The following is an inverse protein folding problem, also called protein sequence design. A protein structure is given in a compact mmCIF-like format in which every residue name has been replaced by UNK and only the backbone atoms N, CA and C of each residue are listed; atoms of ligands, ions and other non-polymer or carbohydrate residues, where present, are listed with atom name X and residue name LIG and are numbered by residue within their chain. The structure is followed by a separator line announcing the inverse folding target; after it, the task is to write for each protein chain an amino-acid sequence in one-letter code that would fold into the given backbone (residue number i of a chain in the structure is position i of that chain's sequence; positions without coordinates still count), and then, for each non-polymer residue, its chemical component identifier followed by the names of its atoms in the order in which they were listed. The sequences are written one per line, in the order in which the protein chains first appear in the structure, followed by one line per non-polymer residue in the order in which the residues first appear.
data_IF_104789852550
#
_entry.id   IF_104789852550
#
_cell.length_a   1.000
_cell.length_b   1.000
_cell.length_c   1.000
_cell.angle_alpha   90.00
_cell.angle_beta   90.00
_cell.angle_gamma   90.00
#
_symmetry.space_group_name_H-M   'P 1'
#
loop_
_entity.id
_entity.type
_entity.pdbx_description
1 polymer ?
2 water ?
#
# COMPACT_ATOMS: atom_id res chain seq x y z
N UNK A 1 -6.10 5.67 -16.13
CA UNK A 1 -5.49 4.96 -14.95
C UNK A 1 -3.98 5.21 -14.92
N UNK A 2 -3.38 5.31 -13.73
CA UNK A 2 -1.93 5.54 -13.57
C UNK A 2 -1.31 4.33 -12.89
N UNK A 3 -0.16 3.87 -13.42
CA UNK A 3 0.51 2.63 -13.02
C UNK A 3 1.79 2.97 -12.25
N UNK A 4 2.07 2.20 -11.20
CA UNK A 4 3.28 2.36 -10.38
C UNK A 4 3.81 1.04 -9.87
N UNK A 5 4.86 1.12 -9.06
CA UNK A 5 5.52 -0.03 -8.39
C UNK A 5 6.02 0.43 -7.01
N UNK A 6 5.97 -0.48 -6.04
CA UNK A 6 6.60 -0.30 -4.69
C UNK A 6 8.11 -0.50 -4.87
N UNK A 7 8.91 0.43 -4.35
CA UNK A 7 10.40 0.40 -4.43
C UNK A 7 10.90 -0.96 -3.92
N UNK A 8 10.19 -1.54 -2.95
CA UNK A 8 10.57 -2.75 -2.18
C UNK A 8 10.79 -3.96 -3.11
N UNK A 9 10.19 -3.94 -4.31
CA UNK A 9 10.38 -4.95 -5.38
C UNK A 9 11.88 -5.30 -5.54
N UNK A 10 12.74 -4.28 -5.44
CA UNK A 10 14.21 -4.40 -5.68
C UNK A 10 15.01 -4.54 -4.36
N UNK A 11 14.42 -4.36 -3.18
CA UNK A 11 15.18 -4.14 -1.92
C UNK A 11 14.98 -5.29 -0.91
N UNK A 12 15.78 -5.27 0.15
CA UNK A 12 15.75 -6.26 1.27
C UNK A 12 15.32 -5.58 2.59
N UNK A 13 15.29 -4.24 2.65
CA UNK A 13 14.86 -3.46 3.85
C UNK A 13 13.97 -2.28 3.44
N UNK A 14 13.18 -1.75 4.39
CA UNK A 14 12.17 -0.68 4.16
C UNK A 14 12.85 0.70 4.16
N UNK A 15 13.86 0.86 5.01
CA UNK A 15 14.55 2.15 5.30
C UNK A 15 15.82 2.25 4.44
N UNK A 16 15.66 2.68 3.17
CA UNK A 16 16.75 2.87 2.18
C UNK A 16 16.51 4.20 1.47
N UNK A 17 17.45 4.58 0.60
CA UNK A 17 17.34 5.80 -0.26
C UNK A 17 16.38 5.51 -1.41
N UNK A 18 15.57 6.50 -1.79
CA UNK A 18 14.46 6.34 -2.77
C UNK A 18 14.81 7.03 -4.10
N UNK A 19 15.80 7.93 -4.12
CA UNK A 19 16.07 8.87 -5.26
C UNK A 19 16.27 8.07 -6.55
N UNK A 20 17.06 7.01 -6.46
CA UNK A 20 17.41 6.09 -7.58
C UNK A 20 16.14 5.55 -8.25
N UNK A 21 15.07 5.31 -7.48
CA UNK A 21 13.84 4.63 -7.97
C UNK A 21 12.98 5.62 -8.78
N UNK A 22 13.10 6.92 -8.56
CA UNK A 22 12.33 7.95 -9.32
C UNK A 22 12.75 7.90 -10.80
N UNK A 23 14.05 7.97 -11.08
CA UNK A 23 14.61 7.87 -12.46
C UNK A 23 14.16 6.54 -13.06
N UNK A 24 14.44 5.43 -12.35
CA UNK A 24 14.21 4.03 -12.80
C UNK A 24 12.75 3.84 -13.24
N UNK A 25 11.80 4.33 -12.45
CA UNK A 25 10.34 4.14 -12.68
C UNK A 25 9.95 4.90 -13.96
N UNK A 26 10.45 6.12 -14.13
CA UNK A 26 10.27 6.94 -15.35
C UNK A 26 10.84 6.21 -16.57
N UNK A 27 12.07 5.70 -16.47
CA UNK A 27 12.76 4.90 -17.52
C UNK A 27 11.88 3.72 -17.96
N UNK A 28 11.16 3.10 -17.02
CA UNK A 28 10.35 1.87 -17.22
C UNK A 28 8.94 2.22 -17.72
N UNK A 29 8.61 3.51 -17.87
CA UNK A 29 7.31 4.01 -18.37
C UNK A 29 6.21 4.00 -17.31
N UNK A 30 6.56 3.96 -16.02
CA UNK A 30 5.56 3.98 -14.93
C UNK A 30 5.25 5.44 -14.56
N UNK A 31 4.08 5.66 -13.96
CA UNK A 31 3.54 6.99 -13.56
C UNK A 31 3.84 7.27 -12.08
N UNK A 32 3.89 6.21 -11.26
CA UNK A 32 3.93 6.31 -9.77
C UNK A 32 5.12 5.50 -9.23
N UNK A 33 5.79 6.07 -8.21
CA UNK A 33 6.68 5.34 -7.27
C UNK A 33 6.04 5.35 -5.89
N UNK A 34 5.87 4.17 -5.30
CA UNK A 34 5.43 4.05 -3.89
C UNK A 34 6.68 3.80 -3.02
N UNK A 35 6.89 4.65 -2.03
CA UNK A 35 8.04 4.56 -1.08
C UNK A 35 7.48 4.17 0.29
N UNK A 36 8.35 3.69 1.18
CA UNK A 36 8.00 3.33 2.56
C UNK A 36 7.99 4.61 3.40
N UNK A 37 6.87 4.91 4.05
CA UNK A 37 6.70 6.00 5.03
C UNK A 37 7.83 5.97 6.07
N UNK A 38 8.24 4.77 6.46
CA UNK A 38 9.31 4.51 7.46
C UNK A 38 10.62 5.18 7.01
N UNK A 39 10.90 5.18 5.70
CA UNK A 39 12.12 5.79 5.12
C UNK A 39 11.97 7.29 4.87
N UNK A 40 10.81 7.89 5.19
CA UNK A 40 10.57 9.35 5.04
C UNK A 40 10.66 10.05 6.40
N UNK A 41 10.10 9.41 7.44
CA UNK A 41 9.65 10.09 8.70
C UNK A 41 10.84 10.73 9.43
N UNK A 42 12.05 10.18 9.32
CA UNK A 42 13.27 10.78 9.91
C UNK A 42 14.28 11.14 8.81
N UNK A 43 13.89 11.13 7.53
CA UNK A 43 14.74 11.61 6.42
C UNK A 43 15.03 13.11 6.63
N UNK A 44 16.29 13.59 6.50
CA UNK A 44 16.55 15.02 6.59
C UNK A 44 15.71 15.83 5.60
N UNK A 45 15.35 17.06 5.99
CA UNK A 45 14.55 17.99 5.14
C UNK A 45 15.21 18.11 3.76
N UNK A 46 16.55 18.22 3.73
CA UNK A 46 17.34 18.34 2.48
C UNK A 46 16.90 17.23 1.52
N UNK A 47 16.79 16.00 2.03
CA UNK A 47 16.56 14.77 1.22
C UNK A 47 15.06 14.67 0.88
N UNK A 48 14.16 15.10 1.77
CA UNK A 48 12.70 15.13 1.46
C UNK A 48 12.48 16.07 0.27
N UNK A 49 13.12 17.25 0.30
CA UNK A 49 12.99 18.27 -0.78
C UNK A 49 13.60 17.73 -2.08
N UNK A 50 14.77 17.09 -2.02
CA UNK A 50 15.48 16.50 -3.19
C UNK A 50 14.56 15.47 -3.86
N UNK A 51 13.85 14.69 -3.06
CA UNK A 51 12.93 13.64 -3.54
C UNK A 51 11.77 14.32 -4.27
N UNK A 52 11.19 15.37 -3.66
CA UNK A 52 10.09 16.15 -4.27
C UNK A 52 10.55 16.69 -5.63
N UNK A 53 11.75 17.27 -5.68
CA UNK A 53 12.29 17.93 -6.89
C UNK A 53 12.55 16.88 -7.98
N UNK A 54 13.08 15.70 -7.63
CA UNK A 54 13.33 14.61 -8.59
C UNK A 54 12.01 14.14 -9.22
N UNK A 55 10.96 14.02 -8.42
CA UNK A 55 9.61 13.59 -8.85
C UNK A 55 9.04 14.62 -9.83
N UNK A 56 9.18 15.90 -9.52
CA UNK A 56 8.75 17.02 -10.40
C UNK A 56 9.53 16.94 -11.70
N UNK A 57 10.86 16.87 -11.61
CA UNK A 57 11.77 16.85 -12.79
C UNK A 57 11.35 15.70 -13.74
N UNK A 58 11.08 14.50 -13.20
CA UNK A 58 10.76 13.29 -14.01
C UNK A 58 9.26 13.15 -14.24
N UNK A 59 8.43 13.99 -13.61
CA UNK A 59 6.94 13.91 -13.70
C UNK A 59 6.48 12.52 -13.20
N UNK A 60 6.95 12.14 -12.01
CA UNK A 60 6.54 10.91 -11.28
C UNK A 60 5.69 11.32 -10.08
N UNK A 61 4.56 10.66 -9.90
CA UNK A 61 3.69 10.76 -8.69
C UNK A 61 4.29 9.86 -7.62
N UNK A 62 4.56 10.42 -6.45
CA UNK A 62 5.06 9.67 -5.27
C UNK A 62 3.87 9.34 -4.35
N UNK A 63 3.76 8.07 -3.93
CA UNK A 63 2.82 7.62 -2.87
C UNK A 63 3.64 6.96 -1.75
N UNK A 64 3.03 6.80 -0.57
CA UNK A 64 3.66 6.23 0.63
C UNK A 64 2.90 4.98 1.10
N UNK A 65 3.64 3.93 1.48
CA UNK A 65 3.11 2.71 2.10
C UNK A 65 3.53 2.64 3.57
N UNK A 66 2.66 2.11 4.44
CA UNK A 66 2.99 1.96 5.88
C UNK A 66 2.32 0.71 6.46
N UNK A 67 3.06 0.03 7.33
CA UNK A 67 2.53 -0.90 8.35
C UNK A 67 2.98 -0.45 9.71
N UNK A 68 2.09 0.08 10.53
CA UNK A 68 2.42 0.58 11.88
C UNK A 68 2.85 -0.61 12.75
N UNK A 69 3.99 -0.50 13.48
CA UNK A 69 4.38 -1.51 14.45
C UNK A 69 3.55 -1.44 15.74
N UNK A 70 3.63 -2.50 16.56
CA UNK A 70 2.91 -2.63 17.86
C UNK A 70 2.90 -1.32 18.64
N UNK A 71 4.09 -0.69 18.78
CA UNK A 71 4.32 0.52 19.62
C UNK A 71 3.45 1.68 19.13
N UNK A 72 2.99 1.65 17.88
CA UNK A 72 2.23 2.74 17.20
C UNK A 72 0.85 2.23 16.79
N UNK A 73 0.32 1.24 17.53
CA UNK A 73 -1.00 0.62 17.26
C UNK A 73 -2.11 1.62 17.60
N UNK A 74 -2.66 2.28 16.58
CA UNK A 74 -3.71 3.34 16.73
C UNK A 74 -5.07 2.68 17.04
N UNK A 75 -5.11 1.34 17.06
CA UNK A 75 -6.31 0.53 17.43
C UNK A 75 -6.20 -0.03 18.85
N UNK A 76 -5.08 0.22 19.54
CA UNK A 76 -4.80 -0.30 20.91
C UNK A 76 -5.87 0.20 21.89
N UNK A 77 -6.21 -0.64 22.87
CA UNK A 77 -7.05 -0.28 24.04
C UNK A 77 -6.17 0.47 25.05
N UNK A 78 -4.86 0.30 24.98
CA UNK A 78 -3.87 1.11 25.75
C UNK A 78 -3.80 2.52 25.14
N UNK A 79 -4.22 3.53 25.90
CA UNK A 79 -4.29 4.96 25.50
C UNK A 79 -2.90 5.48 25.12
N UNK A 80 -1.86 5.11 25.88
CA UNK A 80 -0.48 5.59 25.67
C UNK A 80 -0.02 5.12 24.28
N UNK A 81 -0.22 3.83 23.96
CA UNK A 81 0.13 3.24 22.63
C UNK A 81 -0.65 3.97 21.53
N UNK A 82 -1.98 4.07 21.67
CA UNK A 82 -2.88 4.77 20.72
C UNK A 82 -2.32 6.14 20.38
N UNK A 83 -2.03 6.94 21.40
CA UNK A 83 -1.62 8.36 21.25
C UNK A 83 -0.22 8.39 20.62
N UNK A 84 0.66 7.48 21.01
CA UNK A 84 2.03 7.34 20.42
C UNK A 84 1.90 7.10 18.91
N UNK A 85 1.00 6.20 18.51
CA UNK A 85 0.73 5.86 17.11
C UNK A 85 0.21 7.05 16.32
N UNK A 86 -0.75 7.80 16.88
CA UNK A 86 -1.34 9.01 16.24
C UNK A 86 -0.21 10.03 15.98
N UNK A 87 0.62 10.26 16.99
CA UNK A 87 1.73 11.25 16.94
C UNK A 87 2.72 10.83 15.86
N UNK A 88 3.04 9.55 15.80
CA UNK A 88 3.96 8.98 14.79
C UNK A 88 3.38 9.21 13.40
N UNK A 89 2.09 8.96 13.18
CA UNK A 89 1.45 9.11 11.84
C UNK A 89 1.42 10.60 11.45
N UNK A 90 1.15 11.50 12.39
CA UNK A 90 1.20 12.97 12.14
C UNK A 90 2.59 13.35 11.65
N UNK A 91 3.62 12.86 12.34
CA UNK A 91 5.04 13.00 11.97
C UNK A 91 5.27 12.47 10.54
N UNK A 92 4.74 11.28 10.21
CA UNK A 92 4.84 10.71 8.83
C UNK A 92 4.23 11.71 7.82
N UNK A 93 3.06 12.27 8.14
CA UNK A 93 2.35 13.21 7.24
C UNK A 93 3.14 14.52 7.09
N UNK A 94 3.79 15.00 8.15
CA UNK A 94 4.65 16.20 8.11
C UNK A 94 5.75 15.97 7.05
N UNK A 95 6.40 14.81 7.08
CA UNK A 95 7.46 14.42 6.11
C UNK A 95 6.86 14.25 4.71
N UNK A 96 5.71 13.59 4.59
CA UNK A 96 5.01 13.40 3.29
C UNK A 96 4.84 14.76 2.61
N UNK A 97 4.35 15.75 3.36
CA UNK A 97 4.08 17.12 2.86
C UNK A 97 5.34 17.70 2.21
N UNK A 98 6.48 17.60 2.90
CA UNK A 98 7.78 18.15 2.42
C UNK A 98 8.25 17.43 1.15
N UNK A 99 7.94 16.13 0.99
CA UNK A 99 8.35 15.33 -0.18
C UNK A 99 7.29 15.46 -1.30
N UNK A 100 6.16 16.12 -1.03
CA UNK A 100 5.10 16.37 -2.04
C UNK A 100 4.30 15.11 -2.29
N UNK A 101 4.03 14.35 -1.22
CA UNK A 101 3.32 13.04 -1.21
C UNK A 101 1.98 13.25 -0.52
N UNK A 102 0.89 12.79 -1.14
CA UNK A 102 -0.49 13.11 -0.72
C UNK A 102 -1.26 11.85 -0.31
N UNK A 103 -0.77 10.66 -0.60
CA UNK A 103 -1.52 9.41 -0.37
C UNK A 103 -0.69 8.46 0.50
N UNK A 104 -1.28 8.01 1.60
CA UNK A 104 -0.66 7.00 2.51
C UNK A 104 -1.62 5.82 2.62
N UNK A 105 -1.12 4.62 2.28
CA UNK A 105 -1.87 3.36 2.25
C UNK A 105 -1.19 2.28 3.05
N UNK A 106 -1.96 1.27 3.47
CA UNK A 106 -1.49 0.10 4.22
C UNK A 106 -2.23 -0.03 5.53
N UNK A 107 -1.57 -0.55 6.56
CA UNK A 107 -2.12 -0.71 7.91
C UNK A 107 -1.77 0.56 8.69
N UNK A 108 -2.50 1.63 8.39
CA UNK A 108 -2.38 2.99 9.00
C UNK A 108 -3.46 3.17 10.08
N UNK A 109 -4.24 2.11 10.35
CA UNK A 109 -5.47 2.14 11.19
C UNK A 109 -5.38 1.12 12.33
N UNK A 110 -4.25 0.44 12.44
CA UNK A 110 -3.98 -0.64 13.42
C UNK A 110 -2.48 -0.95 13.35
N UNK A 111 -2.03 -2.16 13.71
CA UNK A 111 -0.61 -2.52 13.60
C UNK A 111 -0.46 -3.72 12.68
N UNK A 112 0.75 -3.91 12.15
CA UNK A 112 1.10 -4.97 11.18
C UNK A 112 2.57 -5.33 11.35
N UNK A 113 2.98 -6.63 11.22
CA UNK A 113 2.06 -7.76 11.11
C UNK A 113 1.42 -8.10 12.46
N UNK A 114 0.16 -8.55 12.49
CA UNK A 114 -0.53 -8.87 13.77
C UNK A 114 0.17 -10.06 14.42
N UNK A 115 0.25 -10.03 15.75
CA UNK A 115 0.85 -11.09 16.61
C UNK A 115 -0.31 -11.80 17.31
N UNK A 116 -0.60 -13.03 16.89
CA UNK A 116 -1.80 -13.80 17.35
C UNK A 116 -1.46 -14.63 18.59
N UNK A 117 -0.21 -14.60 19.07
CA UNK A 117 0.25 -15.38 20.25
C UNK A 117 -0.45 -14.87 21.51
N UNK A 118 -0.75 -13.57 21.55
CA UNK A 118 -1.54 -12.93 22.63
C UNK A 118 -2.97 -12.67 22.17
N UNK A 119 -3.91 -12.38 23.09
CA UNK A 119 -5.32 -12.28 22.75
C UNK A 119 -5.65 -10.85 22.29
N UNK A 120 -6.76 -10.68 21.57
CA UNK A 120 -7.21 -9.38 21.02
C UNK A 120 -8.73 -9.29 21.12
N UNK A 121 -9.26 -8.08 20.96
CA UNK A 121 -10.70 -7.76 21.03
C UNK A 121 -11.07 -6.97 19.77
N UNK A 122 -11.63 -7.66 18.77
CA UNK A 122 -11.90 -7.09 17.43
C UNK A 122 -12.85 -5.90 17.57
N UNK A 123 -14.05 -6.03 18.20
CA UNK A 123 -14.97 -4.91 18.40
C UNK A 123 -14.35 -3.64 19.02
N UNK A 124 -13.59 -3.78 20.10
CA UNK A 124 -12.92 -2.67 20.83
C UNK A 124 -11.80 -2.06 19.97
N UNK A 125 -11.00 -2.90 19.30
CA UNK A 125 -9.92 -2.46 18.39
C UNK A 125 -10.54 -1.63 17.26
N UNK A 126 -11.71 -2.04 16.77
CA UNK A 126 -12.38 -1.39 15.61
C UNK A 126 -12.80 0.04 15.96
N UNK A 127 -13.49 0.27 17.08
CA UNK A 127 -14.00 1.62 17.43
C UNK A 127 -12.81 2.56 17.72
N UNK A 128 -11.76 2.08 18.40
CA UNK A 128 -10.50 2.85 18.61
C UNK A 128 -9.90 3.20 17.24
N UNK A 129 -9.79 2.23 16.34
CA UNK A 129 -9.30 2.41 14.95
C UNK A 129 -10.04 3.57 14.26
N UNK A 130 -11.38 3.52 14.24
CA UNK A 130 -12.25 4.53 13.56
C UNK A 130 -12.00 5.93 14.13
N UNK A 131 -11.94 6.08 15.46
CA UNK A 131 -11.68 7.39 16.14
C UNK A 131 -10.26 7.88 15.79
N UNK A 132 -9.26 6.99 15.86
CA UNK A 132 -7.86 7.30 15.47
C UNK A 132 -7.83 7.78 14.01
N UNK A 133 -8.52 7.07 13.11
CA UNK A 133 -8.48 7.37 11.65
C UNK A 133 -9.20 8.70 11.38
N UNK A 134 -10.33 8.98 12.04
CA UNK A 134 -11.05 10.28 11.92
C UNK A 134 -10.10 11.42 12.31
N UNK A 135 -9.39 11.30 13.44
CA UNK A 135 -8.44 12.33 13.91
C UNK A 135 -7.31 12.50 12.88
N UNK A 136 -6.76 11.40 12.36
CA UNK A 136 -5.65 11.47 11.40
C UNK A 136 -6.16 12.05 10.07
N UNK A 137 -7.41 11.73 9.69
CA UNK A 137 -8.08 12.27 8.48
C UNK A 137 -8.19 13.79 8.60
N UNK A 138 -8.42 14.27 9.82
CA UNK A 138 -8.62 15.72 10.10
C UNK A 138 -7.26 16.42 9.99
N UNK A 139 -6.23 15.85 10.61
CA UNK A 139 -4.83 16.37 10.56
C UNK A 139 -4.34 16.35 9.10
N UNK A 140 -4.72 15.33 8.33
CA UNK A 140 -4.30 15.14 6.92
C UNK A 140 -4.80 16.29 6.04
N UNK A 141 -5.96 16.89 6.35
CA UNK A 141 -6.65 17.90 5.51
C UNK A 141 -5.69 19.04 5.17
N UNK A 142 -4.91 19.52 6.15
CA UNK A 142 -4.00 20.67 5.97
C UNK A 142 -2.96 20.37 4.88
N UNK A 143 -2.73 19.09 4.54
CA UNK A 143 -1.70 18.65 3.56
C UNK A 143 -2.35 18.06 2.30
N UNK A 144 -3.67 18.14 2.19
CA UNK A 144 -4.50 17.45 1.17
C UNK A 144 -4.04 15.99 1.10
N UNK A 145 -3.88 15.34 2.25
CA UNK A 145 -3.46 13.91 2.32
C UNK A 145 -4.71 13.04 2.40
N UNK A 146 -4.66 11.90 1.70
CA UNK A 146 -5.70 10.83 1.70
C UNK A 146 -5.11 9.58 2.35
N UNK A 147 -5.89 8.95 3.23
CA UNK A 147 -5.54 7.68 3.90
C UNK A 147 -6.21 6.56 3.12
N UNK A 148 -5.44 5.55 2.73
CA UNK A 148 -5.97 4.35 2.02
C UNK A 148 -5.95 3.19 3.00
N UNK A 149 -7.14 2.71 3.33
CA UNK A 149 -7.38 1.64 4.34
C UNK A 149 -7.24 0.29 3.63
N UNK A 150 -6.10 -0.38 3.82
CA UNK A 150 -5.80 -1.65 3.12
C UNK A 150 -6.64 -2.77 3.74
N UNK A 151 -7.30 -3.55 2.88
CA UNK A 151 -7.98 -4.82 3.21
C UNK A 151 -6.94 -5.94 3.13
N UNK A 152 -6.72 -6.66 4.23
CA UNK A 152 -5.61 -7.63 4.43
C UNK A 152 -6.17 -9.03 4.66
N UNK A 153 -5.39 -10.06 4.33
CA UNK A 153 -5.74 -11.47 4.61
C UNK A 153 -5.70 -11.67 6.13
N UNK A 154 -6.43 -12.68 6.61
CA UNK A 154 -6.61 -13.05 8.05
C UNK A 154 -5.29 -13.24 8.78
N UNK A 155 -4.21 -13.61 8.09
CA UNK A 155 -2.93 -14.02 8.73
C UNK A 155 -2.18 -12.78 9.18
N UNK A 156 -2.40 -11.64 8.52
CA UNK A 156 -1.65 -10.38 8.73
C UNK A 156 -2.44 -9.38 9.59
N UNK A 157 -3.78 -9.52 9.66
CA UNK A 157 -4.68 -8.58 10.38
C UNK A 157 -6.04 -9.23 10.62
N UNK A 158 -6.82 -8.72 11.59
CA UNK A 158 -8.13 -9.29 12.01
C UNK A 158 -9.28 -8.30 11.76
N UNK A 159 -8.99 -7.01 11.52
CA UNK A 159 -10.04 -5.97 11.44
C UNK A 159 -10.78 -6.08 10.09
N UNK A 160 -10.08 -5.90 8.98
CA UNK A 160 -10.70 -5.73 7.63
C UNK A 160 -10.11 -6.77 6.68
N UNK A 161 -10.79 -7.90 6.55
CA UNK A 161 -10.24 -9.09 5.82
C UNK A 161 -10.91 -9.19 4.44
N UNK A 162 -12.07 -8.56 4.22
CA UNK A 162 -12.70 -8.56 2.87
C UNK A 162 -13.27 -7.17 2.56
N UNK A 163 -13.63 -6.97 1.29
CA UNK A 163 -14.13 -5.69 0.74
C UNK A 163 -15.34 -5.21 1.55
N UNK A 164 -16.17 -6.15 1.98
CA UNK A 164 -17.42 -5.89 2.73
C UNK A 164 -17.08 -5.16 4.03
N UNK A 165 -16.18 -5.71 4.84
CA UNK A 165 -15.72 -5.11 6.12
C UNK A 165 -15.07 -3.75 5.85
N UNK A 166 -14.20 -3.65 4.83
CA UNK A 166 -13.42 -2.44 4.50
C UNK A 166 -14.37 -1.30 4.08
N UNK A 167 -15.36 -1.61 3.23
CA UNK A 167 -16.39 -0.64 2.77
C UNK A 167 -17.22 -0.18 3.98
N UNK A 168 -17.69 -1.10 4.82
CA UNK A 168 -18.49 -0.78 6.03
C UNK A 168 -17.65 0.15 6.93
N UNK A 169 -16.39 -0.23 7.18
CA UNK A 169 -15.44 0.53 8.03
C UNK A 169 -15.28 1.97 7.50
N UNK A 170 -15.04 2.12 6.20
CA UNK A 170 -14.74 3.44 5.57
C UNK A 170 -16.02 4.30 5.54
N UNK A 171 -17.17 3.71 5.29
CA UNK A 171 -18.49 4.41 5.33
C UNK A 171 -18.67 5.02 6.73
N UNK A 172 -18.40 4.24 7.77
CA UNK A 172 -18.54 4.67 9.18
C UNK A 172 -17.55 5.80 9.49
N UNK A 173 -16.28 5.68 9.09
CA UNK A 173 -15.25 6.76 9.27
C UNK A 173 -15.84 8.05 8.70
N UNK A 174 -16.49 7.94 7.53
CA UNK A 174 -17.29 9.02 6.88
C UNK A 174 -16.44 10.27 6.66
N UNK A 175 -15.27 10.12 6.04
CA UNK A 175 -14.36 11.24 5.66
C UNK A 175 -14.06 11.14 4.17
N UNK A 176 -14.11 12.27 3.43
CA UNK A 176 -13.83 12.26 1.99
C UNK A 176 -12.39 11.82 1.66
N UNK A 177 -11.43 12.06 2.56
CA UNK A 177 -9.98 11.77 2.37
C UNK A 177 -9.61 10.43 3.04
N UNK A 178 -10.59 9.55 3.24
CA UNK A 178 -10.38 8.15 3.71
C UNK A 178 -11.09 7.20 2.73
N UNK A 179 -10.31 6.39 2.01
CA UNK A 179 -10.78 5.48 0.94
C UNK A 179 -10.29 4.06 1.22
N UNK A 180 -10.87 3.08 0.51
CA UNK A 180 -10.51 1.64 0.59
C UNK A 180 -9.36 1.38 -0.39
N UNK A 181 -8.34 0.66 0.04
CA UNK A 181 -7.32 0.08 -0.87
C UNK A 181 -7.55 -1.44 -0.93
N UNK A 182 -7.76 -1.96 -2.13
CA UNK A 182 -7.83 -3.43 -2.39
C UNK A 182 -6.47 -3.90 -2.93
N UNK A 183 -6.18 -5.18 -2.76
CA UNK A 183 -4.90 -5.80 -3.12
C UNK A 183 -5.20 -7.21 -3.64
N UNK A 184 -4.81 -7.53 -4.88
CA UNK A 184 -5.08 -8.85 -5.51
C UNK A 184 -4.57 -9.96 -4.57
N UNK A 185 -3.39 -9.80 -3.96
CA UNK A 185 -2.80 -10.82 -3.06
C UNK A 185 -3.78 -11.16 -1.94
N UNK A 186 -4.36 -10.14 -1.29
CA UNK A 186 -5.24 -10.28 -0.11
C UNK A 186 -6.64 -10.72 -0.55
N UNK A 187 -7.17 -10.17 -1.64
CA UNK A 187 -8.51 -10.50 -2.19
C UNK A 187 -8.54 -11.97 -2.60
N UNK A 188 -7.41 -12.44 -3.14
CA UNK A 188 -7.21 -13.83 -3.64
C UNK A 188 -7.49 -14.82 -2.51
N UNK A 189 -7.14 -14.47 -1.27
CA UNK A 189 -7.31 -15.36 -0.08
C UNK A 189 -8.75 -15.23 0.46
N UNK A 190 -9.30 -14.01 0.58
CA UNK A 190 -10.51 -13.77 1.42
C UNK A 190 -11.80 -13.67 0.59
N UNK A 191 -11.75 -13.28 -0.68
CA UNK A 191 -12.98 -13.01 -1.48
C UNK A 191 -13.47 -14.29 -2.17
N UNK A 192 -14.78 -14.39 -2.38
CA UNK A 192 -15.45 -15.44 -3.20
C UNK A 192 -15.04 -15.28 -4.66
N UNK A 193 -14.82 -14.05 -5.10
CA UNK A 193 -14.61 -13.65 -6.52
C UNK A 193 -13.96 -12.26 -6.57
N UNK A 194 -12.76 -12.13 -7.14
CA UNK A 194 -11.92 -10.90 -7.05
C UNK A 194 -12.60 -9.75 -7.81
N UNK A 195 -13.06 -9.98 -9.05
CA UNK A 195 -13.74 -8.97 -9.88
C UNK A 195 -14.97 -8.42 -9.14
N UNK A 196 -15.77 -9.29 -8.51
CA UNK A 196 -17.00 -8.91 -7.77
C UNK A 196 -16.67 -8.04 -6.55
N UNK A 197 -15.54 -8.28 -5.88
CA UNK A 197 -15.10 -7.48 -4.71
C UNK A 197 -14.80 -6.04 -5.18
N UNK A 198 -14.09 -5.90 -6.31
CA UNK A 198 -13.76 -4.59 -6.92
C UNK A 198 -15.08 -3.88 -7.28
N UNK A 199 -15.99 -4.56 -8.00
CA UNK A 199 -17.31 -4.00 -8.37
C UNK A 199 -18.03 -3.49 -7.12
N UNK A 200 -18.12 -4.33 -6.09
CA UNK A 200 -18.76 -4.00 -4.79
C UNK A 200 -18.17 -2.69 -4.24
N UNK A 201 -16.84 -2.58 -4.20
CA UNK A 201 -16.11 -1.44 -3.55
C UNK A 201 -16.41 -0.14 -4.31
N UNK A 202 -16.50 -0.21 -5.65
CA UNK A 202 -16.84 0.91 -6.55
C UNK A 202 -16.16 2.22 -6.15
N UNK A 203 -16.97 3.26 -5.90
CA UNK A 203 -16.55 4.66 -5.60
C UNK A 203 -15.64 4.74 -4.37
N UNK A 204 -15.63 3.71 -3.51
CA UNK A 204 -14.80 3.66 -2.28
C UNK A 204 -13.36 3.28 -2.62
N UNK A 205 -13.12 2.72 -3.81
CA UNK A 205 -11.77 2.22 -4.21
C UNK A 205 -10.85 3.43 -4.47
N UNK A 206 -9.88 3.64 -3.57
CA UNK A 206 -8.90 4.74 -3.66
C UNK A 206 -7.58 4.29 -4.30
N UNK A 207 -7.23 3.02 -4.21
CA UNK A 207 -6.01 2.47 -4.87
C UNK A 207 -6.12 0.94 -4.97
N UNK A 208 -5.59 0.37 -6.06
CA UNK A 208 -5.44 -1.09 -6.25
C UNK A 208 -3.95 -1.46 -6.24
N UNK A 209 -3.55 -2.38 -5.37
CA UNK A 209 -2.23 -3.07 -5.36
C UNK A 209 -2.39 -4.35 -6.17
N UNK A 210 -1.45 -4.67 -7.05
CA UNK A 210 -1.56 -5.87 -7.93
C UNK A 210 -0.28 -6.68 -7.87
N UNK A 211 -0.46 -7.99 -7.94
CA UNK A 211 0.58 -9.02 -8.01
C UNK A 211 -0.09 -10.38 -8.17
N UNK A 212 0.69 -11.42 -8.38
CA UNK A 212 0.15 -12.80 -8.48
C UNK A 212 -0.17 -13.31 -7.07
N UNK A 213 -0.84 -14.47 -6.98
CA UNK A 213 -1.23 -15.09 -5.69
C UNK A 213 0.00 -15.20 -4.79
N UNK A 214 1.19 -15.50 -5.33
CA UNK A 214 2.44 -15.67 -4.53
C UNK A 214 3.33 -14.42 -4.60
N UNK A 215 2.80 -13.31 -5.14
CA UNK A 215 3.40 -11.94 -5.14
C UNK A 215 4.50 -11.82 -6.22
N UNK A 216 4.52 -12.72 -7.20
CA UNK A 216 5.28 -12.51 -8.46
C UNK A 216 4.61 -11.40 -9.27
N UNK A 217 5.32 -10.87 -10.25
CA UNK A 217 4.85 -9.77 -11.15
C UNK A 217 3.68 -10.32 -11.96
N UNK A 218 2.61 -9.53 -12.17
CA UNK A 218 1.50 -9.93 -13.01
C UNK A 218 1.96 -10.57 -14.33
N UNK A 219 1.37 -11.73 -14.67
CA UNK A 219 1.70 -12.51 -15.87
C UNK A 219 2.39 -13.82 -15.54
N UNK A 220 2.94 -13.94 -14.33
CA UNK A 220 3.72 -15.14 -13.93
C UNK A 220 2.82 -16.17 -13.24
N UNK A 221 1.54 -15.87 -13.03
CA UNK A 221 0.60 -16.71 -12.24
C UNK A 221 -0.74 -16.86 -12.92
N UNK A 222 -1.80 -17.06 -12.14
CA UNK A 222 -3.15 -17.46 -12.61
C UNK A 222 -4.21 -16.47 -12.15
N UNK A 223 -3.81 -15.28 -11.72
CA UNK A 223 -4.73 -14.19 -11.32
C UNK A 223 -5.62 -13.87 -12.53
N UNK A 224 -6.95 -13.65 -12.36
CA UNK A 224 -7.85 -13.46 -13.49
C UNK A 224 -7.78 -12.00 -13.98
N UNK A 225 -6.69 -11.66 -14.67
CA UNK A 225 -6.31 -10.27 -15.03
C UNK A 225 -7.39 -9.61 -15.88
N UNK A 226 -7.91 -10.32 -16.89
CA UNK A 226 -8.99 -9.85 -17.79
C UNK A 226 -10.26 -9.50 -16.98
N UNK A 227 -10.67 -10.34 -16.05
CA UNK A 227 -11.86 -10.10 -15.19
C UNK A 227 -11.63 -8.83 -14.35
N UNK A 228 -10.45 -8.73 -13.74
CA UNK A 228 -10.02 -7.56 -12.92
C UNK A 228 -10.08 -6.32 -13.81
N UNK A 229 -9.50 -6.38 -15.00
CA UNK A 229 -9.56 -5.29 -16.02
C UNK A 229 -11.00 -4.87 -16.28
N UNK A 230 -11.89 -5.85 -16.48
CA UNK A 230 -13.34 -5.62 -16.78
C UNK A 230 -14.04 -4.98 -15.58
N UNK A 231 -13.80 -5.48 -14.37
CA UNK A 231 -14.36 -4.95 -13.10
C UNK A 231 -13.97 -3.48 -12.92
N UNK A 232 -12.72 -3.13 -13.26
CA UNK A 232 -12.21 -1.74 -13.12
C UNK A 232 -12.94 -0.85 -14.13
N UNK A 233 -13.18 -1.34 -15.35
CA UNK A 233 -13.98 -0.63 -16.38
C UNK A 233 -15.42 -0.46 -15.86
N UNK A 234 -15.98 -1.50 -15.25
CA UNK A 234 -17.38 -1.52 -14.73
C UNK A 234 -17.58 -0.40 -13.71
N UNK A 235 -16.57 -0.07 -12.90
CA UNK A 235 -16.66 1.02 -11.87
C UNK A 235 -15.99 2.29 -12.41
N UNK A 236 -15.62 2.31 -13.69
CA UNK A 236 -14.95 3.46 -14.36
C UNK A 236 -13.79 3.96 -13.48
N UNK A 237 -12.98 3.04 -12.97
CA UNK A 237 -11.80 3.37 -12.12
C UNK A 237 -10.80 4.10 -13.01
N UNK A 238 -10.45 5.33 -12.61
CA UNK A 238 -9.48 6.19 -13.33
C UNK A 238 -8.31 6.45 -12.38
N UNK A 239 -8.18 5.63 -11.33
CA UNK A 239 -7.26 5.84 -10.20
C UNK A 239 -5.94 5.11 -10.39
N UNK A 240 -5.21 4.92 -9.29
CA UNK A 240 -3.81 4.40 -9.27
C UNK A 240 -3.84 2.87 -9.18
N UNK A 241 -3.01 2.22 -9.99
CA UNK A 241 -2.72 0.76 -9.97
C UNK A 241 -1.23 0.60 -9.68
N UNK A 242 -0.88 0.06 -8.52
CA UNK A 242 0.52 -0.04 -8.05
C UNK A 242 0.89 -1.52 -7.92
N UNK A 243 1.86 -1.95 -8.73
CA UNK A 243 2.43 -3.31 -8.66
C UNK A 243 3.23 -3.44 -7.37
N UNK A 244 3.03 -4.56 -6.68
CA UNK A 244 3.61 -4.80 -5.34
C UNK A 244 4.17 -6.21 -5.34
N UNK A 245 5.18 -6.48 -6.17
CA UNK A 245 5.77 -7.81 -6.27
C UNK A 245 6.86 -7.97 -5.21
N UNK A 246 6.89 -9.13 -4.56
CA UNK A 246 7.92 -9.54 -3.56
C UNK A 246 8.43 -10.93 -3.95
N UNK A 247 9.66 -10.99 -4.46
CA UNK A 247 10.29 -12.24 -4.98
C UNK A 247 11.65 -12.48 -4.31
N UNK A 248 12.00 -11.72 -3.27
CA UNK A 248 13.35 -11.80 -2.63
C UNK A 248 13.23 -12.27 -1.16
N UNK A 249 13.91 -13.37 -0.84
CA UNK A 249 13.94 -14.00 0.51
C UNK A 249 15.24 -13.61 1.21
N UNK A 250 15.21 -13.46 2.55
CA UNK A 250 16.42 -13.36 3.39
C UNK A 250 16.52 -12.04 4.15
N UNK A 251 15.95 -10.95 3.63
CA UNK A 251 16.06 -9.61 4.22
C UNK A 251 14.93 -9.31 5.20
N UNK A 252 14.94 -8.11 5.80
CA UNK A 252 13.85 -7.57 6.64
C UNK A 252 12.51 -7.60 5.88
N UNK A 253 12.54 -7.31 4.58
CA UNK A 253 11.35 -7.32 3.68
C UNK A 253 10.87 -8.77 3.52
N UNK A 254 11.78 -9.67 3.13
CA UNK A 254 11.54 -11.14 3.09
C UNK A 254 10.88 -11.66 4.36
N UNK A 255 11.39 -11.25 5.52
CA UNK A 255 10.90 -11.73 6.85
C UNK A 255 9.48 -11.21 7.11
N UNK A 256 9.21 -9.92 6.85
CA UNK A 256 7.91 -9.28 7.16
C UNK A 256 6.84 -9.72 6.15
N UNK A 257 7.26 -10.08 4.94
CA UNK A 257 6.41 -10.63 3.84
C UNK A 257 6.23 -12.14 4.05
N UNK A 258 7.14 -12.76 4.82
CA UNK A 258 7.19 -14.20 5.17
C UNK A 258 7.48 -15.03 3.92
N UNK A 259 8.45 -14.59 3.10
CA UNK A 259 8.91 -15.35 1.90
C UNK A 259 10.18 -16.14 2.28
N UNK A 260 10.08 -17.48 2.28
CA UNK A 260 11.10 -18.41 2.85
C UNK A 260 11.76 -19.23 1.74
N UNK A 261 11.66 -18.77 0.50
CA UNK A 261 12.35 -19.34 -0.68
C UNK A 261 12.45 -18.21 -1.71
N UNK A 262 13.47 -18.25 -2.56
CA UNK A 262 13.67 -17.28 -3.65
C UNK A 262 12.61 -17.55 -4.72
N UNK A 263 11.94 -16.50 -5.23
CA UNK A 263 10.96 -16.60 -6.34
C UNK A 263 11.46 -15.84 -7.57
N UNK A 264 12.67 -15.27 -7.51
CA UNK A 264 13.27 -14.38 -8.54
C UNK A 264 14.26 -15.13 -9.43
N UNK A 265 14.53 -16.41 -9.15
CA UNK A 265 15.65 -17.14 -9.78
C UNK A 265 16.94 -16.36 -9.64
N UNK A 266 17.13 -15.73 -8.48
CA UNK A 266 18.32 -14.91 -8.12
C UNK A 266 18.45 -13.76 -9.13
N UNK A 267 17.34 -13.15 -9.52
CA UNK A 267 17.29 -12.09 -10.54
C UNK A 267 18.15 -10.91 -10.08
N UNK A 268 18.96 -10.36 -10.99
CA UNK A 268 19.70 -9.09 -10.78
C UNK A 268 18.71 -7.94 -10.88
N UNK A 269 19.10 -6.76 -10.38
CA UNK A 269 18.34 -5.49 -10.53
C UNK A 269 17.87 -5.34 -11.98
N UNK A 270 18.79 -5.48 -12.94
CA UNK A 270 18.52 -5.35 -14.41
C UNK A 270 17.42 -6.35 -14.82
N UNK A 271 17.56 -7.61 -14.43
CA UNK A 271 16.60 -8.70 -14.80
C UNK A 271 15.22 -8.36 -14.23
N UNK A 272 15.16 -7.86 -12.98
CA UNK A 272 13.90 -7.43 -12.32
C UNK A 272 13.30 -6.23 -13.07
N UNK A 273 14.12 -5.31 -13.58
CA UNK A 273 13.67 -4.17 -14.44
C UNK A 273 12.95 -4.72 -15.68
N UNK A 274 13.60 -5.62 -16.42
CA UNK A 274 13.06 -6.12 -17.71
C UNK A 274 11.74 -6.85 -17.46
N UNK A 275 11.69 -7.72 -16.45
CA UNK A 275 10.47 -8.50 -16.11
C UNK A 275 9.34 -7.52 -15.71
N UNK A 276 9.64 -6.46 -14.97
CA UNK A 276 8.60 -5.47 -14.58
C UNK A 276 8.08 -4.74 -15.82
N UNK A 277 8.95 -4.38 -16.77
CA UNK A 277 8.59 -3.72 -18.05
C UNK A 277 7.60 -4.61 -18.82
N UNK A 278 7.93 -5.91 -18.94
CA UNK A 278 7.08 -6.93 -19.62
C UNK A 278 5.74 -7.05 -18.89
N UNK A 279 5.78 -7.14 -17.54
CA UNK A 279 4.60 -7.25 -16.65
C UNK A 279 3.66 -6.08 -16.92
N UNK A 280 4.19 -4.85 -16.97
CA UNK A 280 3.40 -3.60 -17.19
C UNK A 280 2.69 -3.68 -18.54
N UNK A 281 3.41 -4.03 -19.61
CA UNK A 281 2.83 -4.21 -20.97
C UNK A 281 1.68 -5.23 -20.88
N UNK A 282 1.89 -6.36 -20.21
CA UNK A 282 0.88 -7.43 -20.01
C UNK A 282 -0.36 -6.88 -19.30
N UNK A 283 -0.17 -6.16 -18.20
CA UNK A 283 -1.30 -5.66 -17.36
C UNK A 283 -2.13 -4.65 -18.17
N UNK A 284 -1.47 -3.73 -18.89
CA UNK A 284 -2.16 -2.68 -19.69
C UNK A 284 -2.97 -3.34 -20.81
N UNK A 285 -2.41 -4.33 -21.50
CA UNK A 285 -3.13 -5.17 -22.49
C UNK A 285 -4.36 -5.80 -21.80
N UNK A 286 -4.15 -6.45 -20.65
CA UNK A 286 -5.21 -7.16 -19.89
C UNK A 286 -6.31 -6.18 -19.45
N UNK A 287 -5.96 -4.91 -19.20
CA UNK A 287 -6.89 -3.85 -18.74
C UNK A 287 -7.41 -3.01 -19.92
N UNK A 288 -6.99 -3.29 -21.16
CA UNK A 288 -7.39 -2.53 -22.37
C UNK A 288 -6.91 -1.07 -22.34
#
# INVERSE_FOLDING_TARGET
MKYGVYFAYWEDSWDVDFEKYVRKVKKLGLDILEVAALGLVNLPEQKLERLKQLAEQHDIILTAGIGLPKEYDVSSTDKTVRRNGITFVKKVMDAMHQAGIHRIGGTVYSYWPVDYSGPFDKPAARKHSIESVRELAEYARQYNITLLIETLNRFEQFLLNDAEEAVAYVKEVNKPNVKVMLDTFHMNIEEDHIADAIRYTGDHLGQLHIGEANRKVPGKGSMPWTEIGQALKDIRYDGYVVMEPFVKTGGQVGRDIKLWRDLSGNATEEQLDRELAESLEFVKAAFGE
#
